data_IF_915729105976
#
_entry.id   IF_915729105976
#
_cell.length_a   1.000
_cell.length_b   1.000
_cell.length_c   1.000
_cell.angle_alpha   90.00
_cell.angle_beta   90.00
_cell.angle_gamma   90.00
#
_symmetry.space_group_name_H-M   'P 1'
#
loop_
_entity.id
_entity.type
_entity.pdbx_description
1 polymer ?
#
# COMPACT_ATOMS: atom_id res chain seq x y z
N UNK A 1 -11.58 16.84 44.37
CA UNK A 1 -11.92 17.30 42.58
C UNK A 1 -11.01 17.07 41.66
N UNK A 2 -10.43 15.91 41.26
CA UNK A 2 -9.51 15.65 39.98
C UNK A 2 -9.62 14.19 39.92
N UNK A 3 -11.16 13.69 39.34
CA UNK A 3 -10.83 12.04 39.03
C UNK A 3 -11.70 12.31 37.57
N UNK A 4 -10.36 12.15 36.27
CA UNK A 4 -11.46 12.19 35.39
C UNK A 4 -10.14 12.13 34.16
N UNK A 5 -8.99 11.66 34.20
CA UNK A 5 -8.31 11.59 32.48
C UNK A 5 -7.26 10.20 32.83
N UNK A 6 -7.88 9.07 33.66
CA UNK A 6 -6.29 8.05 32.95
C UNK A 6 -7.14 6.60 32.47
N UNK A 7 -8.52 7.18 32.48
CA UNK A 7 -9.94 6.14 32.03
C UNK A 7 -9.39 6.05 30.39
N UNK A 8 -9.48 6.85 29.60
CA UNK A 8 -9.86 7.12 28.39
C UNK A 8 -8.42 6.32 27.37
N UNK A 9 -7.70 6.31 27.58
CA UNK A 9 -6.65 6.18 27.17
C UNK A 9 -6.37 4.44 26.93
N UNK A 10 -6.49 3.44 28.08
CA UNK A 10 -6.59 2.52 28.10
C UNK A 10 -7.37 1.27 27.07
N UNK A 11 -8.60 2.00 26.71
CA UNK A 11 -9.53 1.32 25.95
C UNK A 11 -8.93 1.23 24.22
N UNK A 12 -8.06 2.65 23.63
CA UNK A 12 -8.11 2.37 22.66
C UNK A 12 -6.49 1.76 22.15
N UNK A 13 -5.94 1.56 22.86
CA UNK A 13 -4.92 0.51 22.88
C UNK A 13 -4.97 -1.03 22.76
N UNK A 14 -5.87 -1.78 23.11
CA UNK A 14 -6.51 -3.19 23.22
C UNK A 14 -7.09 -4.04 22.41
N UNK A 15 -7.87 -2.70 21.53
CA UNK A 15 -8.84 -3.23 20.45
C UNK A 15 -7.58 -3.10 18.85
N UNK A 16 -6.35 -2.74 18.59
CA UNK A 16 -5.30 -3.17 17.35
C UNK A 16 -5.13 -4.33 16.76
N UNK A 17 -5.32 -5.26 17.79
CA UNK A 17 -5.75 -6.75 17.81
C UNK A 17 -6.74 -7.21 16.62
N UNK A 18 -8.07 -6.42 16.50
CA UNK A 18 -8.50 -7.08 15.54
C UNK A 18 -8.15 -7.11 14.21
N UNK A 19 -7.89 -8.77 13.87
CA UNK A 19 -7.14 -8.86 12.47
C UNK A 19 -7.59 -8.11 11.37
N UNK A 20 -6.61 -7.38 11.11
CA UNK A 20 -7.45 -6.74 9.79
C UNK A 20 -8.18 -7.16 9.34
N UNK A 21 -9.79 -7.18 8.84
CA UNK A 21 -10.67 -8.23 8.47
C UNK A 21 -10.59 -8.85 7.42
N UNK A 22 -10.45 -10.42 7.18
CA UNK A 22 -10.06 -10.99 6.29
C UNK A 22 -8.90 -11.27 5.69
N UNK A 23 -8.19 -10.22 6.32
CA UNK A 23 -6.74 -10.24 6.24
C UNK A 23 -5.97 -11.68 7.01
N UNK A 24 -4.84 -12.41 6.60
CA UNK A 24 -4.02 -12.80 7.58
C UNK A 24 -2.40 -12.27 7.34
N UNK A 25 -1.60 -12.05 8.48
CA UNK A 25 -0.30 -12.22 8.18
C UNK A 25 0.84 -12.56 7.43
N UNK A 26 1.52 -11.62 6.42
CA UNK A 26 2.47 -12.12 5.24
C UNK A 26 3.44 -12.29 6.76
N UNK A 27 4.54 -13.07 6.03
CA UNK A 27 6.09 -12.95 6.51
C UNK A 27 6.65 -12.05 5.83
N UNK A 28 7.51 -11.23 6.78
CA UNK A 28 8.40 -9.93 6.09
C UNK A 28 9.06 -10.51 5.33
N UNK A 29 9.99 -11.66 5.38
CA UNK A 29 10.45 -12.70 4.38
C UNK A 29 10.08 -12.86 2.92
N UNK A 30 8.87 -13.17 2.68
CA UNK A 30 8.22 -13.18 1.69
C UNK A 30 7.87 -11.84 1.04
N UNK A 31 7.72 -10.46 1.79
CA UNK A 31 6.94 -9.55 0.82
C UNK A 31 7.52 -9.54 -0.20
N UNK A 32 9.05 -9.60 -0.78
CA UNK A 32 10.20 -9.40 -1.88
C UNK A 32 8.62 -9.98 -2.96
N UNK A 33 8.21 -11.01 -2.87
CA UNK A 33 7.61 -11.96 -4.00
C UNK A 33 6.32 -10.83 -4.68
N UNK A 34 5.70 -10.27 -3.85
CA UNK A 34 4.87 -9.43 -3.80
C UNK A 34 5.22 -8.20 -4.44
N UNK A 35 6.15 -7.71 -4.81
CA UNK A 35 6.64 -6.49 -5.32
C UNK A 35 7.43 -6.86 -6.63
N UNK A 36 8.55 -7.70 -6.23
CA UNK A 36 9.83 -8.29 -6.96
C UNK A 36 9.35 -8.80 -8.92
N UNK A 37 7.98 -8.63 -8.94
CA UNK A 37 7.12 -9.20 -10.16
C UNK A 37 6.68 -7.73 -11.17
N UNK A 38 7.56 -6.50 -10.22
CA UNK A 38 7.11 -4.87 -10.50
C UNK A 38 5.22 -5.04 -10.67
N UNK A 39 4.11 -5.34 -9.85
CA UNK A 39 3.35 -5.07 -9.81
C UNK A 39 2.33 -3.72 -10.50
N UNK A 40 1.41 -3.07 -10.97
CA UNK A 40 1.16 -1.65 -10.46
C UNK A 40 0.31 -2.00 -8.93
N UNK A 41 0.78 -1.04 -8.57
CA UNK A 41 0.12 -0.64 -6.72
C UNK A 41 -0.72 0.25 -6.90
N UNK A 42 -1.66 -0.02 -5.44
CA UNK A 42 -2.32 1.25 -4.92
C UNK A 42 -1.42 1.77 -3.54
N UNK A 43 -1.26 3.13 -3.91
CA UNK A 43 -0.52 3.94 -2.45
C UNK A 43 -1.48 4.93 -1.78
N UNK A 44 -1.78 4.44 -0.90
CA UNK A 44 -2.99 5.15 0.39
C UNK A 44 -1.55 6.20 0.73
N UNK A 45 -2.49 6.67 1.65
CA UNK A 45 -1.38 8.15 2.51
C UNK A 45 -3.16 8.55 3.15
N UNK A 46 -2.55 9.36 4.29
CA UNK A 46 -3.83 9.92 5.41
C UNK A 46 -2.76 11.27 5.73
N UNK A 47 -3.37 12.42 5.78
CA UNK A 47 -3.32 13.40 5.84
C UNK A 47 -4.14 14.10 6.87
N UNK A 48 -4.30 14.82 8.03
CA UNK A 48 -5.79 14.99 8.82
C UNK A 48 -6.54 14.48 8.57
N UNK A 49 -6.64 13.09 8.99
CA UNK A 49 -7.71 12.31 8.99
C UNK A 49 -8.23 12.17 7.22
N UNK A 50 -7.56 13.02 6.42
CA UNK A 50 -8.33 12.31 5.40
C UNK A 50 -7.38 11.71 4.72
N UNK A 51 -7.94 10.44 4.35
CA UNK A 51 -7.39 9.38 3.28
C UNK A 51 -7.56 9.48 2.04
N UNK A 52 -6.39 9.36 1.06
CA UNK A 52 -6.62 9.46 -0.43
C UNK A 52 -5.55 8.15 -0.92
N UNK A 53 -5.91 7.60 -1.93
CA UNK A 53 -4.83 6.70 -2.96
C UNK A 53 -4.58 6.91 -4.07
N UNK A 54 -3.71 6.45 -4.74
CA UNK A 54 -3.40 6.90 -5.95
C UNK A 54 -2.66 5.48 -6.70
N UNK A 55 -2.72 5.68 -8.17
CA UNK A 55 -2.01 3.98 -8.54
C UNK A 55 -0.53 4.43 -9.24
N UNK A 56 0.04 3.76 -8.55
CA UNK A 56 1.47 3.61 -8.78
C UNK A 56 1.99 2.50 -9.84
N UNK A 57 2.99 2.84 -10.66
CA UNK A 57 3.61 1.55 -11.27
C UNK A 57 5.12 1.84 -11.22
N UNK A 58 5.83 2.70 -10.72
CA UNK A 58 7.21 2.85 -10.19
C UNK A 58 7.30 2.91 -9.00
N UNK A 59 8.11 1.48 -8.53
CA UNK A 59 8.59 0.93 -7.19
C UNK A 59 9.61 0.03 -7.65
N UNK A 60 10.69 -0.55 -6.70
CA UNK A 60 11.27 -1.37 -6.35
C UNK A 60 11.52 -1.84 -5.69
N UNK A 61 11.88 -3.45 -5.32
CA UNK A 61 12.75 -3.65 -4.11
C UNK A 61 13.56 -3.66 -3.63
N UNK A 62 14.25 -3.14 -2.47
CA UNK A 62 15.78 -2.33 -2.79
C UNK A 62 16.37 -3.33 -1.37
N UNK A 63 15.41 -4.50 -0.47
CA UNK A 63 16.18 -5.23 0.89
C UNK A 63 15.25 -6.04 0.89
N UNK A 64 15.44 -7.25 1.00
CA UNK A 64 14.64 -8.55 1.51
C UNK A 64 14.56 -8.45 3.07
N UNK A 65 15.10 -7.87 3.94
CA UNK A 65 15.06 -8.37 5.41
C UNK A 65 15.97 -7.09 6.52
N UNK A 66 15.15 -6.32 6.61
CA UNK A 66 13.82 -5.74 6.83
C UNK A 66 13.39 -4.95 5.21
N UNK A 67 12.16 -5.70 4.83
CA UNK A 67 11.89 -5.06 3.53
C UNK A 67 11.74 -3.81 3.65
N UNK A 68 12.28 -3.52 2.26
CA UNK A 68 12.49 -2.00 1.64
C UNK A 68 12.13 -2.01 0.10
N UNK A 69 11.53 -0.82 0.11
CA UNK A 69 10.90 -0.90 -1.47
C UNK A 69 11.17 1.25 -1.84
N UNK A 70 11.82 1.15 -2.86
CA UNK A 70 11.78 2.36 -3.20
C UNK A 70 10.65 2.75 -4.37
N UNK A 71 10.19 4.28 -4.33
CA UNK A 71 8.84 4.26 -4.71
C UNK A 71 9.06 5.41 -5.73
N UNK A 72 8.33 6.09 -6.71
CA UNK A 72 8.39 8.01 -6.91
C UNK A 72 7.11 7.88 -6.79
N UNK A 73 6.88 9.55 -5.99
CA UNK A 73 5.34 10.01 -5.82
C UNK A 73 5.75 11.25 -6.36
N UNK A 74 5.04 11.66 -7.47
CA UNK A 74 5.54 13.42 -7.85
C UNK A 74 4.74 14.02 -7.22
N UNK A 75 5.61 15.35 -7.05
CA UNK A 75 5.23 16.49 -6.40
C UNK A 75 3.72 16.99 -6.78
N UNK A 76 3.05 16.80 -8.35
CA UNK A 76 2.14 16.73 -8.66
C UNK A 76 0.77 15.80 -8.15
N UNK A 77 1.06 14.45 -7.41
CA UNK A 77 -0.06 14.05 -6.88
C UNK A 77 -0.33 14.51 -5.67
N UNK A 78 -1.16 14.48 -5.25
CA UNK A 78 -1.88 14.65 -3.89
C UNK A 78 -1.61 13.86 -3.11
N UNK A 79 -0.75 12.89 -3.17
CA UNK A 79 -0.69 11.85 -1.94
C UNK A 79 0.79 12.55 -1.63
N UNK A 80 1.89 13.20 -2.44
CA UNK A 80 3.32 13.63 -1.92
C UNK A 80 3.03 14.18 -0.82
N UNK A 81 2.00 15.25 -0.75
CA UNK A 81 2.60 16.07 0.67
C UNK A 81 1.89 15.75 1.96
N UNK A 82 0.80 14.17 2.11
CA UNK A 82 0.44 13.49 2.92
C UNK A 82 1.75 12.55 3.20
N UNK A 83 2.22 12.10 2.33
CA UNK A 83 3.28 11.25 2.62
C UNK A 83 4.45 11.73 3.08
N UNK A 84 4.96 13.36 2.41
CA UNK A 84 6.41 13.84 2.96
C UNK A 84 5.67 14.23 4.50
N UNK A 85 4.94 14.39 4.60
CA UNK A 85 4.13 15.03 5.94
C UNK A 85 4.09 14.00 7.13
N UNK A 86 3.28 13.12 6.82
CA UNK A 86 3.02 11.70 7.73
C UNK A 86 4.55 10.81 7.91
N UNK A 87 5.40 10.59 7.07
CA UNK A 87 6.21 9.71 6.57
C UNK A 87 5.39 7.95 6.89
N UNK A 88 4.32 8.36 6.57
CA UNK A 88 3.24 6.84 6.42
C UNK A 88 2.61 6.78 5.40
N UNK A 89 2.30 5.32 4.72
CA UNK A 89 1.38 4.67 3.94
C UNK A 89 1.28 3.20 3.74
N UNK A 90 0.14 3.23 2.87
CA UNK A 90 0.37 1.49 2.54
C UNK A 90 0.10 1.60 1.21
N UNK A 91 1.13 0.01 0.98
CA UNK A 91 1.30 -0.25 -0.60
C UNK A 91 0.12 -1.37 -0.88
N UNK A 92 -1.09 -1.13 -1.23
CA UNK A 92 -2.01 -2.18 -1.81
C UNK A 92 -1.56 -2.83 -2.70
N UNK A 93 -2.07 -4.34 -2.78
CA UNK A 93 -1.87 -4.66 -4.32
C UNK A 93 -3.30 -5.33 -4.58
N UNK A 94 -3.37 -4.66 -5.68
CA UNK A 94 -4.74 -4.90 -6.74
C UNK A 94 -4.16 -6.12 -7.49
N UNK A 95 -5.55 -6.96 -7.89
CA UNK A 95 -5.67 -7.74 -8.68
C UNK A 95 -6.88 -7.74 -9.87
N UNK A 96 -6.05 -8.11 -10.87
CA UNK A 96 -7.09 -8.07 -12.49
C UNK A 96 -8.38 -7.48 -11.93
N UNK A 97 -9.28 -7.77 -11.22
CA UNK A 97 -10.52 -7.54 -11.05
C UNK A 97 -10.86 -6.58 -10.61
N UNK A 98 -9.69 -5.19 -10.14
CA UNK A 98 -9.62 -3.94 -9.39
C UNK A 98 -8.98 -3.21 -11.08
N UNK A 99 -9.10 -3.81 -12.41
CA UNK A 99 -8.45 -2.59 -12.95
C UNK A 99 -9.33 -1.79 -13.65
N UNK A 100 -10.61 -1.27 -13.35
CA UNK A 100 -10.54 -0.24 -13.99
C UNK A 100 -10.96 0.68 -12.54
N UNK A 101 -10.58 0.05 -11.51
CA UNK A 101 -10.53 1.33 -10.67
C UNK A 101 -9.21 1.73 -10.24
N UNK A 102 -7.77 0.80 -10.93
CA UNK A 102 -6.45 1.59 -10.67
C UNK A 102 -6.39 2.53 -11.82
N UNK A 103 -7.37 2.24 -13.29
CA UNK A 103 -7.24 3.34 -13.83
C UNK A 103 -7.98 4.60 -13.42
N UNK A 104 -9.27 4.11 -12.84
CA UNK A 104 -10.06 5.58 -12.64
C UNK A 104 -9.33 6.31 -11.31
N UNK A 105 -8.75 5.80 -10.40
CA UNK A 105 -7.56 6.28 -9.17
C UNK A 105 -6.29 7.11 -9.96
N UNK A 106 -5.90 6.21 -10.59
CA UNK A 106 -4.73 7.38 -11.90
C UNK A 106 -5.36 8.33 -12.46
N UNK A 107 -6.27 8.26 -13.03
CA UNK A 107 -6.94 9.99 -14.06
C UNK A 107 -7.66 11.02 -13.23
N UNK A 108 -7.52 10.36 -11.82
CA UNK A 108 -8.13 11.34 -11.16
C UNK A 108 -7.06 12.23 -10.09
N UNK A 109 -7.81 12.77 -9.45
CA UNK A 109 -6.59 14.00 -7.98
C UNK A 109 -7.35 13.76 -7.09
N UNK A 110 -6.66 13.65 -5.53
CA UNK A 110 -7.24 13.75 -4.35
C UNK A 110 -7.76 14.95 -3.60
N UNK A 111 -7.49 16.33 -4.84
CA UNK A 111 -7.86 17.50 -4.50
C UNK A 111 -9.03 17.65 -4.51
N UNK A 112 -9.54 16.89 -5.74
CA UNK A 112 -11.03 17.49 -6.99
C UNK A 112 -11.68 16.49 -6.20
N UNK A 113 -11.44 15.58 -5.81
CA UNK A 113 -12.87 14.01 -5.55
C UNK A 113 -12.21 13.58 -4.09
N UNK A 114 -13.21 12.88 -3.68
CA UNK A 114 -13.01 11.72 -2.80
C UNK A 114 -13.02 10.11 -3.04
N UNK A 115 -11.02 9.81 -3.65
CA UNK A 115 -11.48 8.62 -4.67
C UNK A 115 -11.90 7.19 -4.21
N UNK A 116 -11.73 7.56 -2.52
CA UNK A 116 -12.05 5.96 -2.13
C UNK A 116 -14.03 5.62 -2.26
N UNK A 117 -14.48 7.00 -2.58
CA UNK A 117 -16.21 7.01 -2.77
C UNK A 117 -16.17 7.02 -3.85
N UNK A 118 -15.33 8.04 -4.76
CA UNK A 118 -15.61 7.33 -6.46
C UNK A 118 -15.54 6.01 -7.24
N UNK A 119 -14.55 5.68 -6.57
CA UNK A 119 -14.26 4.25 -6.96
C UNK A 119 -14.86 3.22 -6.23
N UNK A 120 -15.65 3.31 -5.35
CA UNK A 120 -16.03 2.47 -4.20
C UNK A 120 -15.05 1.20 -3.53
N UNK A 121 -13.54 2.03 -3.25
CA UNK A 121 -12.93 1.02 -2.41
C UNK A 121 -12.93 0.79 -1.51
N UNK A 122 -12.80 0.70 -0.23
CA UNK A 122 -12.96 0.20 0.91
C UNK A 122 -11.93 0.35 2.25
N UNK A 123 -11.63 1.74 2.78
CA UNK A 123 -10.16 1.94 3.36
C UNK A 123 -10.77 1.50 4.81
N UNK A 124 -9.69 0.93 5.43
CA UNK A 124 -9.96 0.29 6.71
C UNK A 124 -8.96 0.37 7.11
N UNK A 125 -8.72 0.54 8.32
CA UNK A 125 -7.75 0.89 9.82
C UNK A 125 -6.62 0.04 9.54
N UNK A 126 -5.13 0.16 9.15
CA UNK A 126 -4.03 -0.48 9.45
C UNK A 126 -3.54 -0.59 11.12
N UNK A 127 -2.84 -2.01 11.31
CA UNK A 127 -1.99 -1.74 12.49
C UNK A 127 -1.29 -0.60 12.45
N UNK A 128 0.24 -0.68 11.72
CA UNK A 128 0.91 0.12 12.40
C UNK A 128 1.03 1.52 11.80
N UNK A 129 0.15 2.29 10.85
CA UNK A 129 0.20 3.00 9.97
C UNK A 129 -1.24 3.51 10.15
N UNK A 130 -1.49 5.11 9.61
CA UNK A 130 -2.15 6.04 9.91
C UNK A 130 -2.93 5.96 8.61
N UNK A 131 -2.22 5.39 7.24
CA UNK A 131 -2.89 5.32 6.18
C UNK A 131 -3.63 3.80 5.95
N UNK A 132 -4.65 4.01 5.51
CA UNK A 132 -5.63 2.83 5.33
C UNK A 132 -5.28 1.44 4.59
N UNK A 133 -5.59 0.40 4.81
CA UNK A 133 -5.28 -0.28 4.17
C UNK A 133 -6.29 -0.51 2.89
N UNK A 134 -6.54 -1.15 2.03
CA UNK A 134 -7.48 -1.58 1.30
C UNK A 134 -8.04 -2.96 1.00
N UNK A 135 -9.63 -3.32 1.20
CA UNK A 135 -10.19 -4.09 1.44
C UNK A 135 -9.83 -5.08 0.68
N UNK A 136 -10.57 -4.58 -0.90
CA UNK A 136 -10.66 -5.29 -2.15
C UNK A 136 -9.06 -6.07 -2.39
N UNK A 137 -7.88 -5.18 -2.32
CA UNK A 137 -6.86 -5.35 -2.82
C UNK A 137 -5.99 -7.08 -2.03
N UNK A 138 -5.42 -7.60 -2.91
CA UNK A 138 -4.92 -9.08 -2.56
C UNK A 138 -3.83 -8.68 -1.07
N UNK A 139 -3.19 -8.09 -0.82
CA UNK A 139 -2.24 -7.68 0.11
C UNK A 139 -2.15 -6.11 0.43
N UNK A 140 -1.64 -6.21 1.33
CA UNK A 140 -1.69 -4.71 1.63
C UNK A 140 0.29 -4.44 3.07
N UNK A 141 0.69 -3.40 2.42
CA UNK A 141 1.95 -3.72 2.97
C UNK A 141 2.07 -2.14 3.68
N UNK A 142 2.08 -2.11 4.83
CA UNK A 142 2.33 -0.87 5.91
C UNK A 142 3.23 -0.49 5.81
N UNK A 143 3.84 0.94 5.31
CA UNK A 143 4.97 0.85 5.28
C UNK A 143 5.02 2.58 6.25
N UNK A 144 6.63 2.71 6.58
CA UNK A 144 7.31 4.02 6.85
C UNK A 144 8.28 4.67 5.86
N UNK A 145 8.58 5.71 5.46
CA UNK A 145 9.19 5.95 4.85
C UNK A 145 10.40 6.22 5.80
N UNK A 146 11.77 5.81 5.20
CA UNK A 146 12.94 6.17 6.07
C UNK A 146 13.95 6.76 5.59
N UNK A 147 14.14 6.81 4.09
CA UNK A 147 14.80 7.85 3.33
C UNK A 147 14.28 8.96 2.17
N UNK A 148 14.82 9.92 1.95
CA UNK A 148 14.14 11.02 1.62
C UNK A 148 14.98 12.13 1.07
N UNK A 149 16.80 11.58 1.01
CA UNK A 149 17.53 12.25 0.08
C UNK A 149 17.44 12.49 -1.18
N UNK A 150 16.91 11.44 -1.93
CA UNK A 150 16.09 11.48 -3.38
C UNK A 150 15.22 12.30 -3.81
N UNK A 151 14.78 12.99 -2.89
CA UNK A 151 13.06 12.89 -3.01
C UNK A 151 12.93 14.74 -3.68
N UNK A 152 13.99 15.54 -2.69
CA UNK A 152 14.85 16.74 -3.45
C UNK A 152 14.49 16.50 -5.39
N UNK A 153 15.29 15.86 -6.00
CA UNK A 153 16.20 15.61 -7.04
C UNK A 153 14.82 14.87 -8.26
N UNK A 154 15.10 13.74 -7.17
CA UNK A 154 13.64 12.28 -8.19
C UNK A 154 12.49 12.39 -7.74
N UNK A 155 12.15 12.86 -7.08
CA UNK A 155 10.35 12.14 -6.07
C UNK A 155 10.54 10.98 -5.84
N UNK A 156 11.97 10.49 -5.10
CA UNK A 156 11.88 8.90 -5.00
C UNK A 156 11.90 9.08 -3.49
N UNK A 157 11.13 8.06 -2.28
CA UNK A 157 10.98 7.27 -1.03
C UNK A 157 11.60 6.29 -0.78
N UNK A 158 12.24 6.13 -0.04
CA UNK A 158 12.61 4.45 0.08
C UNK A 158 11.67 4.37 1.92
N UNK A 159 11.10 3.12 1.20
CA UNK A 159 10.22 2.75 2.26
C UNK A 159 10.60 1.66 3.08
N UNK A 160 10.60 1.20 4.53
CA UNK A 160 10.46 -0.30 5.13
C UNK A 160 9.04 -0.11 5.12
N UNK A 161 8.77 -1.91 5.16
CA UNK A 161 7.78 -2.52 5.55
C UNK A 161 7.92 -2.97 6.80
N UNK A 162 6.58 -2.26 7.16
CA UNK A 162 6.16 -2.17 9.25
C UNK A 162 6.08 -3.64 9.50
N UNK A 163 4.72 -3.66 8.75
CA UNK A 163 3.47 -5.19 8.68
C UNK A 163 2.79 -5.25 7.07
N UNK A 164 2.55 -6.45 7.10
CA UNK A 164 2.18 -7.30 5.64
C UNK A 164 0.70 -8.33 6.17
N UNK A 165 -0.13 -7.55 5.08
CA UNK A 165 -0.96 -8.70 5.60
C UNK A 165 -1.68 -9.07 4.12
N UNK A 166 -2.56 -10.29 3.67
CA UNK A 166 -2.47 -10.79 2.97
C UNK A 166 -3.70 -11.50 2.64
N UNK A 167 -4.95 -11.79 1.64
CA UNK A 167 -6.01 -12.04 1.61
C UNK A 167 -6.03 -13.34 1.32
N UNK A 168 -6.91 -14.18 2.28
CA UNK A 168 -6.97 -15.66 2.11
C UNK A 168 -7.49 -16.11 0.98
N UNK A 169 -6.49 -16.07 -0.17
CA UNK A 169 -7.33 -15.84 -1.51
C UNK A 169 -7.72 -17.91 -1.56
N UNK A 170 -9.00 -17.88 -2.62
CA UNK A 170 -9.70 -19.16 -3.12
C UNK A 170 -8.82 -19.63 -4.27
N UNK A 171 -7.77 -18.23 -5.05
CA UNK A 171 -7.87 -18.62 -6.03
C UNK A 171 -6.12 -17.63 -6.37
N UNK A 172 -4.84 -18.15 -6.47
CA UNK A 172 -3.97 -17.50 -6.79
C UNK A 172 -4.62 -16.14 -7.53
N UNK A 173 -4.41 -14.75 -7.17
CA UNK A 173 -4.49 -13.64 -7.62
C UNK A 173 -3.38 -13.58 -9.04
N UNK A 174 -4.29 -13.07 -10.35
CA UNK A 174 -3.46 -12.15 -11.55
C UNK A 174 -3.09 -10.92 -10.99
N UNK A 175 -2.11 -10.40 -11.15
CA UNK A 175 -1.61 -9.57 -10.97
C UNK A 175 -1.67 -8.02 -12.55
N UNK A 176 -1.37 -7.58 -12.11
CA UNK A 176 -1.69 -5.95 -13.51
C UNK A 176 0.12 -5.57 -13.61
N UNK A 177 0.69 -5.90 -14.76
CA UNK A 177 1.72 -4.35 -14.71
C UNK A 177 1.46 -3.56 -16.30
N UNK A 178 1.81 -2.18 -16.03
CA UNK A 178 1.15 -1.31 -16.76
C UNK A 178 2.60 -0.89 -17.46
N UNK A 179 1.96 -1.07 -19.18
CA UNK A 179 2.85 -0.85 -20.58
C UNK A 179 2.60 0.52 -21.10
N UNK A 180 1.62 1.65 -20.09
CA UNK A 180 1.54 2.85 -20.83
C UNK A 180 0.68 3.06 -21.28
N UNK A 181 -0.49 4.14 -21.53
CA UNK A 181 -1.76 4.87 -21.43
C UNK A 181 -3.00 3.72 -21.15
N UNK A 182 -3.49 3.64 -20.21
CA UNK A 182 -4.21 2.39 -20.24
C UNK A 182 -4.13 0.68 -20.49
N UNK A 183 -3.11 0.61 -20.88
CA UNK A 183 -2.71 -0.43 -21.53
C UNK A 183 -1.68 -1.65 -20.09
N UNK A 184 -2.43 -2.77 -20.21
CA UNK A 184 -1.99 -3.49 -18.74
C UNK A 184 -1.66 -5.18 -19.27
N UNK A 185 -0.67 -5.86 -19.20
CA UNK A 185 -0.30 -6.76 -18.84
C UNK A 185 -0.62 -7.50 -17.77
N UNK A 186 -1.36 -8.74 -17.71
CA UNK A 186 -1.77 -9.66 -17.07
C UNK A 186 -0.64 -10.50 -16.99
N UNK A 187 -0.28 -10.88 -15.59
CA UNK A 187 -0.12 -12.58 -14.91
C UNK A 187 -0.57 -13.70 -16.39
N UNK A 188 0.66 -14.10 -16.84
CA UNK A 188 0.24 -15.35 -17.66
C UNK A 188 1.13 -16.63 -16.79
N UNK A 189 1.58 -17.42 -17.36
CA UNK A 189 1.97 -18.67 -17.07
C UNK A 189 3.03 -18.37 -15.66
N UNK A 190 2.87 -19.35 -14.87
CA UNK A 190 4.10 -19.56 -13.91
C UNK A 190 5.11 -20.75 -14.12
N UNK A 191 5.97 -20.13 -14.01
CA UNK A 191 7.41 -21.40 -14.61
C UNK A 191 8.16 -21.74 -13.35
N UNK A 192 7.91 -22.95 -13.30
CA UNK A 192 8.53 -23.50 -11.60
C UNK A 192 9.91 -23.93 -11.86
N UNK A 193 11.72 -23.42 -11.80
CA UNK A 193 12.53 -23.88 -12.37
C UNK A 193 13.57 -24.20 -10.70
N UNK A 194 13.97 -25.84 -10.69
CA UNK A 194 15.08 -25.67 -9.06
C UNK A 194 15.90 -24.39 -9.22
N UNK A 195 15.85 -24.24 -7.79
CA UNK A 195 16.63 -23.08 -6.97
C UNK A 195 17.60 -23.35 -6.32
N UNK A 196 18.72 -23.29 -6.29
CA UNK A 196 19.53 -23.61 -5.03
C UNK A 196 19.72 -22.64 -3.82
N UNK A 197 18.88 -21.64 -3.75
CA UNK A 197 18.20 -21.13 -2.64
C UNK A 197 16.97 -21.40 -2.47
N UNK A 198 16.58 -21.62 -1.29
CA UNK A 198 15.50 -21.72 -0.34
C UNK A 198 15.10 -20.59 -0.02
#
# INVERSE_FOLDING_TARGET
>A
MATGNMKLKRGAQSARARRTAGFEPIPMSDVYQLIEPGPVVLLTTSSEGRCNVMTMSWHMMVEFEPPRIACVVSRADYSFAALRSSGECVIAVPDVSLAQQVVEVGNCSGRDVDKFALTGLTPLAAQEVDAPVVAECFANLECRVIDTRLVPRHELFVLEVVCAWGRRARRTPRLLHHCGYGVFVVDGEELRLESGKR
#
